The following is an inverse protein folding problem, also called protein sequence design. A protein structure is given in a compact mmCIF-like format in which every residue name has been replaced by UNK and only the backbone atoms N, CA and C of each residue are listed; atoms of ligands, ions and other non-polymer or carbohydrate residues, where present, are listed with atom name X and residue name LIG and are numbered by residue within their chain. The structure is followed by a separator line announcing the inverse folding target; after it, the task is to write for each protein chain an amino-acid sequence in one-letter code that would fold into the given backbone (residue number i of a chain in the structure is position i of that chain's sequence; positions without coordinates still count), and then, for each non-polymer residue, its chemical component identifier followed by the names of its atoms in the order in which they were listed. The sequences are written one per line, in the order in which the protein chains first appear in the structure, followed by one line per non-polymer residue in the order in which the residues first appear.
data_IF_395789213690
#
_entry.id   IF_395789213690
#
_cell.length_a   1.000
_cell.length_b   1.000
_cell.length_c   1.000
_cell.angle_alpha   90.00
_cell.angle_beta   90.00
_cell.angle_gamma   90.00
#
_symmetry.space_group_name_H-M   'P 1'
#
loop_
_entity.id
_entity.type
_entity.pdbx_description
1 polymer ?
#
# COMPACT_ATOMS: atom_id res chain seq x y z
N UNK A 1 -3.99 -4.24 11.07
CA UNK A 1 -4.34 -3.31 11.63
C UNK A 1 -3.68 -2.99 12.61
N UNK A 2 -4.20 -3.78 13.43
CA UNK A 2 -3.63 -3.97 14.81
C UNK A 2 -2.18 -3.29 14.93
N UNK A 3 -1.23 -4.29 14.85
CA UNK A 3 0.19 -3.92 14.36
C UNK A 3 0.37 -2.24 14.09
N UNK A 4 0.02 -1.60 12.92
CA UNK A 4 -0.20 -0.63 12.58
C UNK A 4 -0.61 0.71 13.88
N UNK A 5 -2.02 0.77 14.31
CA UNK A 5 -2.26 0.86 15.25
C UNK A 5 -1.34 0.96 16.75
N UNK A 6 -1.20 0.15 16.74
CA UNK A 6 0.14 0.02 18.03
C UNK A 6 1.18 0.81 18.07
N UNK A 7 1.72 1.00 16.04
CA UNK A 7 2.76 1.24 15.74
C UNK A 7 2.64 3.11 15.86
N UNK A 8 1.43 3.76 15.98
CA UNK A 8 1.47 4.70 15.04
C UNK A 8 0.07 5.63 15.71
N UNK A 9 -0.60 5.27 16.39
CA UNK A 9 -1.97 5.92 16.92
C UNK A 9 -1.35 6.94 18.22
N UNK A 10 0.04 6.20 18.90
CA UNK A 10 0.14 7.46 19.89
C UNK A 10 0.94 8.59 19.20
N UNK A 11 1.71 8.14 18.70
CA UNK A 11 3.32 8.38 18.24
C UNK A 11 3.02 9.11 16.81
N UNK A 12 1.89 9.20 15.72
CA UNK A 12 2.03 9.61 15.04
C UNK A 12 0.11 10.27 14.63
N UNK A 13 -0.24 9.74 15.77
CA UNK A 13 -2.02 10.06 15.66
C UNK A 13 -2.23 9.76 14.21
N UNK A 14 -2.15 8.15 14.22
CA UNK A 14 -2.71 7.89 12.70
C UNK A 14 -3.35 6.61 13.24
N UNK A 15 -4.44 5.93 12.70
CA UNK A 15 -4.87 4.48 12.68
C UNK A 15 -5.23 4.05 11.77
N UNK A 16 -5.20 2.89 11.08
CA UNK A 16 -5.65 2.50 10.69
C UNK A 16 -6.65 1.51 10.18
N UNK A 17 -7.79 1.59 9.49
CA UNK A 17 -9.18 0.95 9.55
C UNK A 17 -9.91 0.61 8.19
N UNK A 18 -10.16 -0.60 8.46
CA UNK A 18 -10.91 -1.60 7.24
C UNK A 18 -12.24 -1.36 6.99
N UNK A 19 -12.99 -1.42 6.02
CA UNK A 19 -14.67 -1.80 6.02
C UNK A 19 -14.94 -0.39 4.70
N UNK A 20 -14.20 0.13 3.99
CA UNK A 20 -14.13 1.48 3.32
C UNK A 20 -14.66 0.36 1.86
N UNK A 21 -15.50 1.26 1.03
CA UNK A 21 -16.03 0.65 -0.90
C UNK A 21 -14.36 0.79 -1.34
N UNK A 22 -14.11 2.26 -0.62
CA UNK A 22 -12.45 2.90 -1.56
C UNK A 22 -11.37 3.37 -0.37
N UNK A 23 -10.38 2.83 -0.65
CA UNK A 23 -9.39 3.42 0.16
C UNK A 23 -9.64 5.34 0.07
N UNK A 24 -9.01 5.25 0.95
CA UNK A 24 -9.00 7.26 1.33
C UNK A 24 -8.29 7.31 2.94
N UNK A 25 -7.65 8.37 2.45
CA UNK A 25 -7.09 9.28 3.50
C UNK A 25 -7.55 10.62 4.22
N UNK A 26 -8.09 10.74 5.61
CA UNK A 26 -8.64 11.84 6.56
C UNK A 26 -7.54 12.22 7.15
N UNK A 27 -7.52 13.40 6.90
CA UNK A 27 -6.34 14.29 8.50
C UNK A 27 -7.20 14.58 9.42
N UNK A 28 -7.26 14.48 10.68
CA UNK A 28 -7.97 14.06 11.69
C UNK A 28 -7.14 14.10 13.18
N UNK A 29 -7.73 14.03 14.27
CA UNK A 29 -7.33 13.79 15.65
C UNK A 29 -7.86 12.53 16.27
N UNK A 30 -7.56 11.15 15.95
CA UNK A 30 -6.66 10.28 15.20
C UNK A 30 -7.17 10.95 13.35
N UNK A 31 -6.07 11.27 12.48
CA UNK A 31 -6.24 10.80 10.88
C UNK A 31 -6.38 9.39 11.44
N UNK A 32 -7.10 8.84 9.85
CA UNK A 32 -7.31 8.06 9.41
C UNK A 32 -6.83 7.37 8.12
N UNK A 33 -6.11 6.59 8.20
CA UNK A 33 -6.25 5.39 6.90
C UNK A 33 -7.14 4.55 7.05
N UNK A 34 -7.90 4.63 5.52
CA UNK A 34 -9.10 3.91 5.49
C UNK A 34 -8.41 2.64 4.28
N UNK A 35 -9.01 1.49 3.96
CA UNK A 35 -8.34 0.55 3.45
C UNK A 35 -9.94 -0.56 2.81
N UNK A 36 -9.65 -0.76 1.49
CA UNK A 36 -11.05 -1.40 1.21
C UNK A 36 -11.51 -3.30 1.83
N UNK A 37 -12.52 -2.99 2.32
CA UNK A 37 -12.97 -4.38 2.41
C UNK A 37 -12.43 -4.86 4.38
N UNK A 38 -11.96 -5.71 3.65
CA UNK A 38 -10.86 -6.44 4.59
C UNK A 38 -9.34 -6.87 4.08
N UNK A 39 -9.00 -6.22 3.20
CA UNK A 39 -8.19 -6.95 2.15
C UNK A 39 -6.83 -6.72 2.53
N UNK A 40 -5.98 -7.27 2.73
CA UNK A 40 -4.68 -7.20 3.53
C UNK A 40 -4.01 -6.09 2.27
N UNK A 41 -3.61 -6.85 1.19
CA UNK A 41 -2.80 -5.74 0.17
C UNK A 41 -3.31 -4.29 0.04
N UNK A 42 -4.95 -3.86 0.28
CA UNK A 42 -4.87 -2.99 0.23
C UNK A 42 -4.61 -1.99 1.42
N UNK A 43 -4.86 -2.58 2.40
CA UNK A 43 -4.22 -2.14 3.65
C UNK A 43 -2.60 -1.93 3.85
N UNK A 44 -1.83 -2.80 3.20
CA UNK A 44 -0.85 -2.33 2.87
C UNK A 44 -0.16 -1.43 1.93
N UNK A 45 -0.90 -1.10 0.90
CA UNK A 45 -0.81 -0.12 0.10
C UNK A 45 -0.94 0.85 0.59
N UNK A 46 -2.00 1.22 1.26
CA UNK A 46 -2.45 2.81 2.00
C UNK A 46 -1.44 2.89 2.93
N UNK A 47 -0.94 2.17 3.40
CA UNK A 47 0.27 2.35 4.52
C UNK A 47 1.46 2.53 4.01
N UNK A 48 1.94 2.18 2.41
CA UNK A 48 2.75 2.78 1.91
C UNK A 48 2.82 3.98 1.67
N UNK A 49 1.29 4.31 0.97
CA UNK A 49 1.46 5.92 0.25
C UNK A 49 1.23 6.67 1.62
N UNK A 50 1.18 6.27 2.94
CA UNK A 50 1.35 7.19 4.25
C UNK A 50 2.38 7.21 4.53
N UNK A 51 3.59 6.39 4.23
CA UNK A 51 4.61 5.91 4.82
C UNK A 51 5.67 7.56 3.86
N UNK A 52 5.41 7.75 2.57
CA UNK A 52 5.72 8.27 1.78
C UNK A 52 5.11 9.65 1.56
N UNK A 53 4.04 9.79 2.33
CA UNK A 53 3.59 11.19 2.78
C UNK A 53 4.50 12.06 3.65
N UNK A 54 4.60 12.96 2.99
CA UNK A 54 5.55 13.84 3.65
C UNK A 54 4.26 15.16 4.92
N UNK A 55 4.79 15.16 6.00
CA UNK A 55 4.14 16.43 7.18
C UNK A 55 3.49 17.27 6.46
N UNK A 56 3.70 18.18 5.34
CA UNK A 56 2.92 19.00 4.43
C UNK A 56 1.42 17.88 3.99
N UNK A 57 1.51 17.00 3.18
CA UNK A 57 0.90 16.71 2.75
C UNK A 57 0.04 15.75 3.20
N UNK A 58 0.40 15.01 4.31
CA UNK A 58 -0.50 14.36 5.42
C UNK A 58 -1.77 15.25 6.17
N UNK A 59 -1.66 16.64 5.92
CA UNK A 59 -2.66 17.92 6.60
C UNK A 59 -4.05 17.51 5.11
N UNK A 60 -3.94 17.13 4.11
CA UNK A 60 -4.71 16.74 3.10
C UNK A 60 -5.55 15.49 3.19
N UNK A 61 -6.79 15.33 3.00
CA UNK A 61 -7.19 14.42 2.22
C UNK A 61 -6.52 13.82 1.12
N UNK A 62 -6.17 12.21 1.01
CA UNK A 62 -5.63 11.56 0.39
C UNK A 62 -4.21 12.19 -0.21
N UNK A 63 -3.80 13.10 0.67
CA UNK A 63 -2.66 13.52 0.82
C UNK A 63 -2.39 14.82 -0.10
N UNK A 64 -3.40 15.55 -0.60
CA UNK A 64 -3.13 15.72 -1.56
C UNK A 64 -3.40 15.61 -3.00
N UNK A 65 -3.27 14.44 -3.42
CA UNK A 65 -3.41 14.27 -4.64
C UNK A 65 -4.64 13.80 -5.33
N UNK A 66 -5.03 14.81 -6.53
CA UNK A 66 -6.06 13.69 -6.91
C UNK A 66 -5.65 13.81 -8.74
N UNK A 67 -6.40 12.68 -8.90
CA UNK A 67 -6.66 11.93 -9.95
C UNK A 67 -7.52 11.19 -10.55
N UNK A 68 -8.39 11.10 -11.16
CA UNK A 68 -8.89 10.72 -11.87
C UNK A 68 -9.06 8.86 -11.53
N UNK A 69 -9.48 8.34 -11.09
CA UNK A 69 -9.85 7.05 -10.95
C UNK A 69 -9.55 6.28 -12.00
N UNK A 70 -10.63 6.51 -13.09
CA UNK A 70 -10.72 5.80 -13.92
C UNK A 70 -10.80 5.92 -15.47
N UNK A 71 -10.32 6.29 -16.81
CA UNK A 71 -10.63 6.65 -17.80
C UNK A 71 -9.82 7.88 -18.40
N UNK A 72 -7.90 7.42 -17.19
CA UNK A 72 -6.90 8.19 -17.56
C UNK A 72 -6.56 7.44 -19.10
N UNK A 73 -6.07 8.84 -19.37
CA UNK A 73 -5.52 9.01 -21.37
C UNK A 73 -3.76 8.05 -20.83
N UNK A 74 -2.94 8.29 -22.06
CA UNK A 74 -1.61 7.55 -21.52
C UNK A 74 -0.42 9.02 -20.86
N UNK A 75 -0.96 10.07 -21.13
CA UNK A 75 0.22 10.95 -20.28
C UNK A 75 -0.31 11.37 -18.64
N UNK A 76 -1.58 11.18 -18.35
CA UNK A 76 -2.30 10.77 -16.93
C UNK A 76 -1.89 9.52 -16.26
N UNK A 77 -1.98 8.29 -16.85
CA UNK A 77 -1.28 6.96 -16.81
C UNK A 77 0.43 6.69 -16.51
N UNK A 78 1.13 7.94 -17.35
CA UNK A 78 2.09 7.68 -17.38
C UNK A 78 2.77 8.74 -15.96
N UNK A 79 1.94 9.86 -15.48
CA UNK A 79 2.08 10.61 -14.34
C UNK A 79 1.63 9.85 -13.15
N UNK A 80 0.40 8.94 -13.48
CA UNK A 80 0.23 8.01 -12.21
C UNK A 80 1.55 7.38 -11.56
N UNK A 81 2.11 6.55 -13.13
CA UNK A 81 2.76 5.48 -12.81
C UNK A 81 4.39 5.90 -12.37
N UNK A 82 4.14 7.53 -12.45
CA UNK A 82 5.59 8.23 -12.00
C UNK A 82 5.70 8.32 -10.47
N UNK A 83 3.96 8.52 -10.04
CA UNK A 83 4.05 8.73 -8.41
C UNK A 83 3.84 7.55 -7.91
N UNK A 84 3.10 6.15 -8.20
CA UNK A 84 3.36 5.09 -7.41
C UNK A 84 4.38 3.87 -7.50
N UNK A 85 4.92 4.13 -8.37
CA UNK A 85 6.12 3.28 -8.48
C UNK A 85 6.51 3.08 -6.62
N UNK A 86 7.02 4.08 -6.49
CA UNK A 86 7.51 4.25 -4.97
C UNK A 86 7.02 3.97 -3.81
N UNK A 87 5.64 4.28 -3.62
CA UNK A 87 4.62 3.30 -2.42
C UNK A 87 4.60 2.08 -2.56
N UNK A 88 4.23 1.77 -3.82
CA UNK A 88 4.63 0.14 -4.47
C UNK A 88 5.82 -0.68 -4.16
N UNK A 89 7.01 -0.09 -4.29
CA UNK A 89 8.02 -0.79 -3.79
C UNK A 89 8.42 -0.87 -2.14
N UNK A 90 7.46 -0.26 -1.53
CA UNK A 90 7.29 -0.41 -0.20
C UNK A 90 5.99 -1.28 0.43
N UNK A 91 5.25 -1.30 -0.41
CA UNK A 91 3.78 -2.15 -0.78
C UNK A 91 4.80 -3.69 -0.86
N UNK A 92 5.42 -3.83 -1.98
CA UNK A 92 6.64 -4.98 -1.78
C UNK A 92 6.70 -5.60 -0.70
N UNK A 93 7.81 -4.77 -0.32
CA UNK A 93 8.14 -5.10 1.17
C UNK A 93 7.21 -5.63 1.92
N UNK A 94 6.80 -4.57 2.29
CA UNK A 94 5.31 -5.38 3.37
C UNK A 94 5.05 -6.89 2.71
N UNK A 95 4.53 -6.80 1.73
CA UNK A 95 3.42 -8.32 1.17
C UNK A 95 5.04 -9.59 1.73
N UNK A 96 5.91 -9.31 1.22
CA UNK A 96 6.94 -9.91 1.57
C UNK A 96 7.01 -10.43 2.86
N UNK A 97 7.22 -9.64 3.69
CA UNK A 97 7.34 -9.97 5.52
C UNK A 97 5.84 -10.39 5.64
N UNK A 98 4.81 -10.48 5.22
CA UNK A 98 3.24 -10.76 5.38
C UNK A 98 3.31 -12.12 4.82
N UNK A 99 4.54 -12.37 3.81
CA UNK A 99 3.92 -13.88 3.26
C UNK A 99 2.73 -13.64 2.14
N UNK A 100 2.65 -12.32 1.52
CA UNK A 100 1.25 -11.86 0.47
C UNK A 100 2.04 -11.44 -0.65
N UNK A 101 1.20 -12.35 -1.79
CA UNK A 101 1.80 -11.94 -3.20
C UNK A 101 1.32 -10.76 -3.36
N UNK A 102 2.58 -10.22 -4.07
CA UNK A 102 2.66 -8.39 -4.68
C UNK A 102 2.59 -8.96 -5.98
N UNK A 103 1.99 -7.87 -6.85
CA UNK A 103 2.08 -7.53 -7.88
C UNK A 103 1.27 -5.97 -8.12
N UNK A 104 2.23 -5.43 -9.23
CA UNK A 104 2.28 -4.27 -8.88
C UNK A 104 0.31 -3.64 -9.86
N UNK A 105 -0.50 -2.47 -8.49
CA UNK A 105 -1.31 -2.44 -9.35
C UNK A 105 -1.24 -0.96 -10.37
N UNK A 106 -2.03 -1.07 -11.34
CA UNK A 106 -2.63 0.00 -12.80
C UNK A 106 -3.91 0.65 -12.22
N UNK A 107 -4.86 0.94 -11.53
CA UNK A 107 -5.68 1.53 -10.80
C UNK A 107 -6.21 1.83 -12.14
N UNK A 108 -6.42 1.40 -13.33
CA UNK A 108 -7.46 1.95 -14.28
C UNK A 108 -8.29 0.59 -14.95
N UNK A 109 -9.07 0.66 -14.42
CA UNK A 109 -10.10 -0.62 -14.60
C UNK A 109 -9.93 -0.47 -16.03
N UNK A 110 -10.18 -1.61 -16.94
CA UNK A 110 -10.61 -1.60 -18.33
C UNK A 110 -9.94 -0.96 -19.35
N UNK A 111 -8.78 -0.08 -18.77
CA UNK A 111 -7.85 0.49 -19.73
C UNK A 111 -7.02 -0.27 -20.64
N UNK A 112 -6.76 0.08 -22.02
CA UNK A 112 -5.75 -0.68 -22.75
C UNK A 112 -3.90 -0.01 -22.41
N UNK A 113 -3.68 -0.88 -21.38
CA UNK A 113 -2.18 -0.17 -21.14
C UNK A 113 -1.41 -0.70 -21.71
N UNK A 114 -0.46 0.22 -22.89
CA UNK A 114 0.71 -0.25 -23.55
C UNK A 114 1.37 -1.28 -22.82
N UNK A 115 1.82 -2.74 -23.35
CA UNK A 115 2.94 -3.40 -22.17
C UNK A 115 4.31 -2.81 -22.27
N UNK A 116 4.90 -2.10 -22.95
CA UNK A 116 5.69 -1.27 -23.15
C UNK A 116 5.53 -0.24 -21.57
N UNK A 117 4.60 0.45 -21.37
CA UNK A 117 4.28 1.15 -20.42
C UNK A 117 4.16 0.16 -18.54
N UNK A 118 3.67 -0.78 -19.00
CA UNK A 118 3.48 -1.98 -17.86
C UNK A 118 5.64 -2.38 -17.23
N UNK A 119 5.95 -2.73 -18.56
CA UNK A 119 7.15 -3.06 -18.49
C UNK A 119 8.24 -2.25 -17.92
N UNK A 120 8.03 -0.69 -18.30
CA UNK A 120 8.43 0.42 -17.72
C UNK A 120 8.19 1.31 -16.23
N UNK A 121 7.01 0.45 -15.84
CA UNK A 121 6.69 0.73 -14.34
C UNK A 121 6.99 -0.06 -13.46
N UNK A 122 7.03 -1.30 -13.99
CA UNK A 122 7.35 -2.37 -13.26
C UNK A 122 9.20 -2.40 -12.87
N UNK A 123 9.93 -2.18 -14.00
CA UNK A 123 11.46 -1.42 -13.64
C UNK A 123 11.29 -0.89 -12.70
N UNK A 124 10.23 0.65 -12.81
CA UNK A 124 11.01 1.65 -11.68
C UNK A 124 10.39 1.16 -10.36
N UNK A 125 9.20 0.56 -9.91
CA UNK A 125 8.86 -0.33 -9.18
C UNK A 125 10.63 -1.03 -8.15
N UNK A 126 11.12 -1.99 -9.41
CA UNK A 126 12.04 -2.73 -9.22
C UNK A 126 13.33 -1.55 -9.04
N UNK A 127 13.51 -0.57 -9.44
CA UNK A 127 14.73 0.58 -8.91
C UNK A 127 14.26 1.30 -7.64
N UNK A 128 13.14 1.50 -7.11
CA UNK A 128 12.64 1.98 -6.23
C UNK A 128 13.29 0.75 -5.00
N UNK A 129 13.01 0.01 -5.14
CA UNK A 129 13.05 -1.40 -4.34
C UNK A 129 14.71 -1.46 -4.18
N UNK A 130 15.12 -1.67 -5.00
CA UNK A 130 16.79 -1.22 -5.03
C UNK A 130 17.59 -0.20 -4.00
N UNK A 131 16.89 0.90 -4.50
CA UNK A 131 17.28 2.56 -3.67
C UNK A 131 16.84 1.90 -2.15
N UNK A 132 15.67 1.38 -1.97
CA UNK A 132 14.91 1.14 -0.26
C UNK A 132 16.33 -0.22 0.39
N UNK A 133 16.70 -1.09 -0.57
CA UNK A 133 17.66 -2.00 -0.10
C UNK A 133 19.15 -1.34 0.35
N UNK A 134 19.81 -0.75 -0.55
CA UNK A 134 20.32 0.05 -0.72
C UNK A 134 21.01 1.57 0.69
N UNK A 135 20.11 2.00 0.83
CA UNK A 135 19.75 3.18 1.77
C UNK A 135 18.56 3.26 2.74
N UNK A 136 18.27 1.99 2.71
CA UNK A 136 16.76 1.74 4.04
C UNK A 136 15.95 2.60 3.61
N UNK A 137 14.49 1.85 3.44
CA UNK A 137 13.39 2.64 3.77
C UNK A 137 12.99 4.26 4.78
N UNK A 138 12.03 4.51 4.15
CA UNK A 138 11.57 5.42 4.74
C UNK A 138 11.41 5.44 6.31
N UNK A 139 12.16 5.82 7.52
CA UNK A 139 12.08 5.71 8.84
C UNK A 139 9.90 5.12 9.22
N UNK A 140 9.35 5.48 9.03
CA UNK A 140 7.79 4.93 9.52
C UNK A 140 7.89 3.56 8.04
N UNK A 141 8.25 3.78 7.67
CA UNK A 141 7.86 2.17 6.76
C UNK A 141 9.06 1.48 7.39
N UNK A 142 10.38 1.44 7.68
CA UNK A 142 10.80 1.00 8.08
C UNK A 142 10.19 0.50 9.74
N UNK A 143 10.23 1.46 10.55
CA UNK A 143 9.24 0.17 11.68
C UNK A 143 8.13 -0.20 11.45
N UNK A 144 7.31 -0.07 10.48
CA UNK A 144 6.11 -0.77 9.88
C UNK A 144 6.90 -2.43 9.59
N UNK A 145 7.76 -2.28 8.71
CA UNK A 145 8.07 -3.18 8.56
C UNK A 145 8.93 -4.55 9.23
N UNK A 146 9.63 -3.66 10.03
CA UNK A 146 10.31 -4.40 11.28
C UNK A 146 8.96 -5.16 12.25
N UNK A 147 7.77 -4.50 12.14
CA UNK A 147 6.91 -4.98 12.71
C UNK A 147 6.13 -6.10 12.53
N UNK A 148 6.06 -5.96 11.15
CA UNK A 148 5.85 -7.02 10.43
C UNK A 148 6.40 -8.46 10.16
N UNK A 149 7.78 -8.23 10.05
CA UNK A 149 8.32 -9.23 10.64
C UNK A 149 8.59 -10.14 11.87
N UNK A 150 9.22 -9.40 12.82
CA UNK A 150 8.33 -9.93 13.72
C UNK A 150 7.26 -10.70 14.61
N UNK A 151 5.56 -10.36 13.81
CA UNK A 151 4.83 -10.85 14.10
C UNK A 151 5.08 -12.33 13.08
N UNK A 152 5.34 -12.31 12.06
CA UNK A 152 5.89 -13.36 11.25
C UNK A 152 4.70 -13.26 10.40
N UNK A 153 4.89 -14.40 9.23
CA UNK A 153 3.77 -14.30 8.04
C UNK A 153 2.63 -15.30 8.92
N UNK A 154 1.11 -14.36 9.04
CA UNK A 154 -0.59 -14.80 9.22
C UNK A 154 0.18 -15.99 8.98
N UNK A 155 -0.27 -17.07 9.78
CA UNK A 155 -0.42 -18.65 9.15
C UNK A 155 -1.74 -18.39 8.45
N UNK A 156 -1.98 -18.39 7.10
CA UNK A 156 -3.65 -18.31 6.46
C UNK A 156 -4.19 -19.66 7.24
N UNK A 157 -5.34 -19.09 7.99
CA UNK A 157 -6.24 -20.28 8.53
C UNK A 157 -6.75 -21.41 7.40
N UNK A 158 -6.22 -22.76 7.28
CA UNK A 158 -6.51 -23.51 6.61
C UNK A 158 -8.30 -23.30 6.37
N UNK A 159 -8.38 -23.22 5.33
CA UNK A 159 -10.34 -23.99 5.27
C UNK A 159 -10.83 -25.20 5.86
N UNK A 160 -11.32 -25.20 6.66
CA UNK A 160 -11.66 -26.37 7.70
C UNK A 160 -12.23 -27.41 6.38
N UNK A 161 -11.10 -28.61 6.88
CA UNK A 161 -11.36 -29.72 6.40
C UNK A 161 -13.07 -29.83 5.73
N UNK A 162 -13.68 -30.50 4.83
CA UNK A 162 -14.95 -30.90 4.34
C UNK A 162 -14.88 -32.26 5.03
N UNK A 163 -15.17 -32.38 6.21
CA UNK A 163 -15.45 -33.99 6.82
C UNK A 163 -16.50 -34.60 5.66
N UNK A 164 -15.89 -36.17 4.98
CA UNK A 164 -16.28 -36.86 4.39
C UNK A 164 -16.93 -37.26 5.37
N UNK A 165 -18.85 -37.08 5.31
CA UNK A 165 -19.39 -37.73 6.37
C UNK A 165 -20.11 -39.05 5.21
N UNK A 166 -19.58 -40.46 6.17
CA UNK A 166 -20.35 -41.71 4.87
C UNK A 166 -21.89 -41.57 4.95
#
# INVERSE_FOLDING_TARGET
VALFNRAFEATDNTVLQGGADEPYYVPGQPSCIYFRADYARSALHEVAHWCVAGVRRRRFPDYGYWYSPDGRDAAQQAAFFAVEARPQAIEAAFCEACGVDFSPSVDNVGADIPAEQLIAFEMRIADWSKVFRDRGLPSRAARFLSGLELEGPSAASEPPSAGAGR
#
